data_IF_189177747658
#
_entry.id   IF_189177747658
#
_cell.length_a   1.000
_cell.length_b   1.000
_cell.length_c   1.000
_cell.angle_alpha   90.00
_cell.angle_beta   90.00
_cell.angle_gamma   90.00
#
_symmetry.space_group_name_H-M   'P 1'
#
loop_
_entity.id
_entity.type
_entity.pdbx_description
1 polymer ?
#
# COMPACT_ATOMS: atom_id res chain seq x y z
N UNK A 1 4.00 20.25 5.58
CA UNK A 1 4.60 19.69 6.97
C UNK A 1 5.85 20.37 6.49
N UNK A 2 6.45 20.57 5.43
CA UNK A 2 7.65 20.87 5.11
C UNK A 2 7.62 22.39 5.96
N UNK A 3 7.54 23.06 5.95
CA UNK A 3 6.80 24.57 6.49
C UNK A 3 6.56 24.63 8.31
N UNK A 4 6.29 22.94 8.92
CA UNK A 4 5.82 22.99 10.07
C UNK A 4 7.33 22.77 10.79
N UNK A 5 8.06 22.05 9.97
CA UNK A 5 9.33 21.15 10.51
C UNK A 5 10.37 22.17 10.93
N UNK A 6 10.02 23.48 9.57
CA UNK A 6 11.11 24.60 9.82
C UNK A 6 11.47 25.33 11.30
N UNK A 7 10.19 25.37 11.96
CA UNK A 7 9.87 26.27 13.17
C UNK A 7 11.01 25.47 14.31
N UNK A 8 11.80 25.52 15.23
CA UNK A 8 12.52 25.31 16.40
C UNK A 8 11.66 24.96 17.07
N UNK A 9 10.60 25.49 17.15
CA UNK A 9 9.90 25.68 18.36
C UNK A 9 8.45 25.14 18.13
N UNK A 10 9.02 23.77 17.10
CA UNK A 10 7.63 22.76 16.87
C UNK A 10 8.14 21.34 16.71
N UNK A 11 7.84 20.80 17.28
CA UNK A 11 8.06 19.23 17.77
C UNK A 11 6.72 18.33 17.64
N UNK A 12 7.44 16.92 17.36
CA UNK A 12 6.23 15.74 17.00
C UNK A 12 5.07 16.16 16.38
N UNK A 13 5.09 16.68 15.03
CA UNK A 13 4.78 17.02 13.40
C UNK A 13 4.02 15.91 13.23
N UNK A 14 2.76 15.49 13.46
CA UNK A 14 2.27 14.10 12.76
C UNK A 14 1.33 14.77 11.66
N UNK A 15 0.36 13.66 11.46
CA UNK A 15 -0.63 14.13 9.60
C UNK A 15 -1.16 13.01 10.21
N UNK A 16 -2.80 13.12 9.94
CA UNK A 16 -3.84 12.13 9.82
C UNK A 16 -3.65 11.38 8.53
N UNK A 17 -2.80 11.79 7.42
CA UNK A 17 -1.79 11.46 6.31
C UNK A 17 -0.92 10.71 6.46
N UNK A 18 -0.57 10.37 7.60
CA UNK A 18 0.60 9.11 8.05
C UNK A 18 0.20 7.73 7.42
N UNK A 19 0.18 7.41 6.37
CA UNK A 19 0.27 5.88 5.98
C UNK A 19 1.48 5.09 7.18
N UNK A 20 0.91 4.06 7.79
CA UNK A 20 1.87 3.12 8.61
C UNK A 20 1.95 1.88 7.38
N UNK A 21 1.50 1.98 6.19
CA UNK A 21 1.72 0.65 5.51
C UNK A 21 2.06 1.67 3.86
N UNK A 22 3.28 0.50 3.73
CA UNK A 22 3.68 0.66 2.01
C UNK A 22 2.79 0.07 1.92
N UNK A 23 2.21 0.50 0.36
CA UNK A 23 1.46 -0.36 -0.68
C UNK A 23 2.85 -0.66 -1.71
N UNK A 24 2.74 -1.35 -2.83
CA UNK A 24 2.92 -2.11 -3.25
C UNK A 24 2.68 -1.55 -4.86
N UNK A 25 2.55 -0.79 -5.47
CA UNK A 25 2.54 -0.38 -7.29
C UNK A 25 2.66 -1.65 -8.21
N UNK A 26 2.20 -2.27 -8.48
CA UNK A 26 2.58 -2.76 -9.79
C UNK A 26 1.98 -2.58 -10.88
N UNK A 27 2.64 -2.26 -12.30
CA UNK A 27 2.84 -1.52 -13.55
C UNK A 27 3.07 -2.96 -14.07
N UNK A 28 2.28 -2.52 -15.34
CA UNK A 28 3.04 -3.61 -16.65
C UNK A 28 3.90 -2.93 -17.14
N UNK A 29 4.84 -4.09 -17.74
CA UNK A 29 6.08 -3.72 -18.80
C UNK A 29 5.65 -3.74 -20.22
N UNK A 30 5.49 -3.21 -21.33
CA UNK A 30 5.59 -3.34 -22.59
C UNK A 30 5.05 -5.06 -23.40
N UNK A 31 6.21 -5.47 -22.86
CA UNK A 31 6.86 -7.27 -22.73
C UNK A 31 4.95 -7.85 -21.85
N UNK A 32 4.57 -7.51 -21.22
CA UNK A 32 3.56 -8.36 -21.31
C UNK A 32 2.55 -8.55 -21.87
N UNK A 33 2.08 -7.05 -22.37
CA UNK A 33 0.61 -7.64 -23.36
C UNK A 33 1.27 -8.30 -24.57
N UNK A 34 2.48 -8.39 -25.02
CA UNK A 34 2.78 -8.61 -26.34
C UNK A 34 2.62 -10.79 -26.16
N UNK A 35 2.91 -10.84 -25.20
CA UNK A 35 2.73 -12.09 -24.12
C UNK A 35 1.21 -12.68 -23.88
N UNK A 36 -0.21 -11.65 -24.35
CA UNK A 36 -0.86 -12.04 -23.51
C UNK A 36 -1.68 -11.61 -22.40
N UNK A 37 -0.80 -11.38 -21.45
CA UNK A 37 -0.34 -11.27 -19.90
C UNK A 37 -1.46 -9.48 -19.57
N UNK A 38 -2.09 -9.73 -18.65
CA UNK A 38 -2.80 -8.62 -18.09
C UNK A 38 -2.44 -7.93 -17.09
N UNK A 39 -2.88 -7.00 -16.25
CA UNK A 39 -2.60 -6.98 -15.00
C UNK A 39 -3.58 -7.42 -13.62
N UNK A 40 -4.97 -7.65 -14.72
CA UNK A 40 -5.34 -8.68 -13.85
C UNK A 40 -4.83 -9.79 -13.31
N UNK A 41 -4.90 -10.86 -14.27
CA UNK A 41 -4.05 -11.91 -14.06
C UNK A 41 -2.96 -11.89 -13.29
N UNK A 42 -1.71 -11.25 -13.45
CA UNK A 42 -0.47 -10.88 -12.66
C UNK A 42 -1.04 -10.80 -11.40
N UNK A 43 -2.16 -9.69 -10.68
CA UNK A 43 -2.53 -9.73 -9.63
C UNK A 43 -3.08 -10.48 -8.96
N UNK A 44 -3.85 -11.19 -9.78
CA UNK A 44 -5.11 -12.61 -9.50
C UNK A 44 -3.90 -13.68 -8.89
N UNK A 45 -2.89 -13.97 -9.57
CA UNK A 45 -2.01 -14.86 -9.38
C UNK A 45 -0.92 -14.19 -8.16
N UNK A 46 -0.80 -13.33 -8.22
CA UNK A 46 0.01 -12.77 -6.73
C UNK A 46 -0.74 -13.03 -5.46
N UNK A 47 -2.25 -12.34 -5.66
CA UNK A 47 -3.12 -12.65 -4.28
C UNK A 47 -3.24 -14.12 -3.91
N UNK A 48 -3.10 -15.28 -5.10
CA UNK A 48 -3.53 -16.21 -5.03
C UNK A 48 -1.97 -17.12 -4.14
N UNK A 49 -0.74 -16.41 -4.45
CA UNK A 49 0.43 -16.67 -3.79
C UNK A 49 0.75 -16.05 -2.74
N UNK A 50 0.24 -14.76 -2.22
CA UNK A 50 0.78 -14.26 -1.07
C UNK A 50 -0.63 -14.20 0.11
N UNK A 51 -1.66 -13.95 -0.46
CA UNK A 51 -3.04 -13.90 0.66
C UNK A 51 -3.35 -15.50 0.99
N UNK A 52 -3.61 -16.17 -0.44
CA UNK A 52 -3.90 -17.88 -0.29
C UNK A 52 -5.12 -17.74 -1.32
N UNK A 53 -5.49 -18.97 -1.84
CA UNK A 53 -6.80 -19.47 -2.67
C UNK A 53 -7.77 -20.06 -1.61
N UNK A 54 -8.88 -20.37 -1.11
CA UNK A 54 -9.95 -20.74 -0.24
C UNK A 54 -10.03 -22.38 -1.85
N UNK A 55 -9.73 -22.98 -1.28
CA UNK A 55 -9.81 -24.49 -2.13
C UNK A 55 -10.79 -25.73 -1.79
N UNK A 56 -11.22 -25.19 -0.34
CA UNK A 56 -12.72 -26.14 -0.17
C UNK A 56 -12.64 -25.17 0.93
N UNK A 57 -14.52 -25.80 1.61
CA UNK A 57 -14.82 -25.11 2.62
C UNK A 57 -15.47 -26.10 3.42
N UNK A 58 -15.32 -26.90 4.44
CA UNK A 58 -16.02 -28.10 4.95
C UNK A 58 -16.41 -27.79 6.26
N UNK A 59 -17.64 -27.81 5.91
CA UNK A 59 -18.64 -27.68 7.64
C UNK A 59 -18.15 -29.12 8.51
N UNK A 60 -17.55 -28.63 9.73
CA UNK A 60 -17.24 -29.22 11.10
C UNK A 60 -17.90 -29.04 12.07
N UNK A 61 -18.59 -29.62 12.91
CA UNK A 61 -19.27 -29.53 14.10
C UNK A 61 -19.58 -28.25 14.36
N UNK A 62 -20.55 -27.82 13.33
CA UNK A 62 -21.35 -26.36 13.06
C UNK A 62 -20.66 -25.35 13.16
N UNK A 63 -19.26 -25.16 12.25
CA UNK A 63 -18.13 -24.51 12.12
C UNK A 63 -18.12 -24.48 10.74
N UNK A 64 -17.40 -23.45 9.76
CA UNK A 64 -16.80 -23.50 8.35
C UNK A 64 -15.55 -23.67 8.70
N UNK A 65 -14.88 -24.78 8.42
CA UNK A 65 -13.44 -25.02 8.27
C UNK A 65 -12.93 -24.56 6.78
N UNK A 66 -12.59 -23.74 6.13
CA UNK A 66 -11.54 -23.00 5.29
C UNK A 66 -10.29 -23.78 5.16
N UNK A 67 -9.85 -24.46 4.10
CA UNK A 67 -8.88 -25.00 3.60
C UNK A 67 -8.45 -23.81 2.29
N UNK A 68 -6.77 -23.24 3.39
CA UNK A 68 -6.58 -22.16 2.42
C UNK A 68 -5.43 -22.54 1.69
N UNK A 69 -5.01 -22.55 0.30
CA UNK A 69 -3.12 -22.73 -0.13
C UNK A 69 -2.83 -21.03 -0.66
N UNK A 70 -1.66 -21.30 0.17
CA UNK A 70 -1.03 -19.98 -0.47
C UNK A 70 0.92 -20.31 -0.06
N UNK A 71 1.81 -19.62 -0.36
CA UNK A 71 3.02 -19.91 -0.33
C UNK A 71 3.64 -19.34 1.41
N UNK A 72 4.59 -20.22 1.76
CA UNK A 72 5.00 -20.22 2.88
C UNK A 72 5.72 -19.04 3.36
N UNK A 73 5.12 -19.11 4.83
CA UNK A 73 5.23 -17.67 5.52
C UNK A 73 6.54 -16.97 5.23
N UNK A 74 7.65 -17.91 5.10
CA UNK A 74 9.34 -17.41 4.34
C UNK A 74 8.71 -16.28 3.31
N UNK A 75 8.38 -17.28 2.26
CA UNK A 75 8.27 -16.07 1.01
C UNK A 75 7.16 -15.07 0.60
N UNK A 76 6.42 -15.58 1.76
CA UNK A 76 5.43 -14.05 1.91
C UNK A 76 6.08 -12.91 2.60
N UNK A 77 7.02 -12.82 3.36
CA UNK A 77 7.42 -11.62 3.94
C UNK A 77 8.43 -10.41 3.65
N UNK A 78 9.08 -10.96 2.55
CA UNK A 78 10.16 -9.73 1.89
C UNK A 78 9.35 -9.93 0.31
N UNK A 79 9.58 -8.23 -0.06
CA UNK A 79 9.42 -8.14 -1.06
C UNK A 79 10.82 -8.21 -1.93
N UNK A 80 11.46 -9.20 -1.47
CA UNK A 80 12.89 -9.66 -2.76
C UNK A 80 11.91 -10.84 -2.78
N UNK A 81 11.35 -11.48 -2.54
CA UNK A 81 10.36 -13.10 -3.31
C UNK A 81 10.26 -12.84 -4.03
N UNK A 82 9.44 -11.18 -4.64
CA UNK A 82 8.61 -11.38 -5.98
C UNK A 82 9.55 -11.24 -6.84
N UNK A 83 11.00 -11.57 -6.76
CA UNK A 83 11.99 -11.39 -7.94
C UNK A 83 12.23 -13.02 -8.06
N UNK A 84 11.91 -13.29 -7.08
CA UNK A 84 11.58 -15.52 -7.50
C UNK A 84 10.47 -15.55 -8.12
N UNK A 85 9.16 -14.83 -8.25
CA UNK A 85 7.96 -14.96 -8.58
C UNK A 85 8.12 -15.27 -10.10
N UNK A 86 6.92 -16.60 -10.10
CA UNK A 86 6.55 -16.96 -11.85
C UNK A 86 5.36 -16.68 -12.11
N UNK A 87 5.26 -16.03 -13.27
CA UNK A 87 3.72 -16.02 -13.51
C UNK A 87 3.88 -16.62 -14.77
N UNK A 88 2.80 -17.57 -14.92
CA UNK A 88 1.71 -18.41 -15.83
C UNK A 88 1.11 -17.68 -16.64
N UNK A 89 1.68 -17.86 -18.04
CA UNK A 89 1.37 -17.32 -18.76
C UNK A 89 -0.25 -17.80 -19.46
N UNK A 90 -0.90 -17.08 -20.22
CA UNK A 90 -2.14 -17.88 -20.85
C UNK A 90 -1.62 -19.18 -22.41
N UNK A 91 -0.89 -19.24 -22.15
CA UNK A 91 -0.10 -20.28 -23.09
C UNK A 91 0.37 -21.70 -22.15
N UNK A 92 0.39 -21.37 -21.14
CA UNK A 92 1.03 -22.40 -19.82
C UNK A 92 2.31 -21.82 -19.50
N UNK A 93 2.96 -21.27 -20.39
CA UNK A 93 4.65 -21.21 -20.22
C UNK A 93 5.05 -20.36 -19.04
N UNK A 94 6.05 -20.05 -17.94
CA UNK A 94 6.20 -19.36 -16.68
C UNK A 94 7.33 -18.20 -17.02
N UNK A 95 7.18 -17.60 -17.50
CA UNK A 95 8.00 -16.70 -17.30
C UNK A 95 8.20 -15.24 -15.70
N UNK A 96 9.58 -15.21 -15.07
CA UNK A 96 9.96 -14.61 -14.34
C UNK A 96 8.73 -13.23 -14.10
N UNK A 97 8.33 -12.87 -12.67
CA UNK A 97 7.39 -11.45 -12.27
C UNK A 97 8.18 -9.80 -12.89
N UNK A 98 9.67 -10.30 -12.34
CA UNK A 98 10.33 -8.91 -13.06
C UNK A 98 10.20 -8.54 -14.23
N UNK A 99 10.47 -9.77 -15.42
CA UNK A 99 10.46 -9.31 -16.57
C UNK A 99 8.90 -9.03 -17.11
N UNK A 100 7.88 -8.71 -16.96
CA UNK A 100 6.89 -8.46 -17.34
C UNK A 100 5.77 -7.59 -16.10
N UNK A 101 6.49 -6.75 -15.48
CA UNK A 101 6.06 -6.11 -14.16
C UNK A 101 7.17 -5.66 -13.66
N UNK A 102 7.04 -4.02 -13.31
CA UNK A 102 7.50 -3.24 -12.30
C UNK A 102 6.82 -3.01 -11.02
N UNK A 103 7.90 -3.10 -10.05
CA UNK A 103 6.97 -2.72 -8.26
C UNK A 103 7.52 -1.70 -7.81
N UNK A 104 6.37 -0.47 -7.42
CA UNK A 104 6.90 0.30 -7.09
C UNK A 104 6.64 0.89 -5.81
N UNK A 105 7.43 1.01 -4.53
CA UNK A 105 6.94 1.59 -3.27
C UNK A 105 6.29 2.53 -2.85
N UNK A 106 5.03 2.79 -2.47
CA UNK A 106 4.79 4.00 -2.07
C UNK A 106 4.24 4.54 -0.45
N UNK A 107 4.25 4.96 0.28
CA UNK A 107 3.52 5.29 1.30
C UNK A 107 1.89 4.80 0.85
N UNK A 108 0.85 3.97 1.90
CA UNK A 108 -0.03 3.77 1.34
C UNK A 108 -1.29 4.65 2.24
N UNK A 109 -2.20 5.31 1.57
CA UNK A 109 -3.07 6.10 2.25
C UNK A 109 -4.50 5.54 2.55
N UNK A 110 -3.84 5.09 3.74
CA UNK A 110 -4.73 3.91 4.60
C UNK A 110 -6.53 4.78 5.01
N UNK A 111 -6.56 6.23 5.27
CA UNK A 111 -7.71 6.88 5.65
C UNK A 111 -7.50 7.73 5.01
N UNK A 112 -9.14 8.23 4.14
CA UNK A 112 -9.56 9.42 3.67
C UNK A 112 -10.37 10.48 4.37
N UNK A 113 -10.24 11.32 5.23
CA UNK A 113 -11.03 12.05 5.67
C UNK A 113 -11.46 12.83 4.81
N UNK A 114 -12.96 13.24 4.91
CA UNK A 114 -13.64 14.22 4.18
C UNK A 114 -14.41 15.06 5.13
N UNK A 115 -14.78 16.61 4.77
CA UNK A 115 -15.06 17.55 5.65
C UNK A 115 -16.04 18.60 4.57
N UNK A 116 -17.07 18.26 4.77
CA UNK A 116 -17.88 19.03 3.55
C UNK A 116 -17.71 18.70 2.46
N UNK A 117 -17.83 16.90 2.46
CA UNK A 117 -17.19 16.52 0.91
C UNK A 117 -16.17 16.79 0.19
N UNK A 118 -15.31 17.42 0.72
CA UNK A 118 -13.71 17.97 0.63
C UNK A 118 -13.02 17.09 1.02
N UNK A 119 -11.90 16.53 0.43
CA UNK A 119 -10.60 15.91 1.40
C UNK A 119 -10.32 16.53 2.46
N UNK A 120 -10.13 16.40 3.72
CA UNK A 120 -9.31 17.09 4.83
C UNK A 120 -8.33 16.44 4.90
N UNK A 121 -7.60 16.83 5.70
CA UNK A 121 -5.93 16.41 6.15
C UNK A 121 -5.92 17.39 7.34
N UNK A 122 -6.13 16.55 8.77
CA UNK A 122 -5.29 17.06 9.91
C UNK A 122 -3.99 17.31 9.75
N UNK A 123 -2.97 17.97 10.56
CA UNK A 123 -1.94 18.25 10.50
C UNK A 123 -1.61 18.59 12.32
N UNK A 124 -1.19 17.81 13.00
CA UNK A 124 -1.24 17.87 14.57
C UNK A 124 0.57 18.39 15.00
N UNK A 125 0.55 19.20 15.96
CA UNK A 125 2.31 19.41 16.32
C UNK A 125 2.02 20.29 17.53
N UNK A 126 3.10 19.68 18.16
CA UNK A 126 3.19 20.48 19.81
C UNK A 126 3.76 21.47 19.19
N UNK A 127 3.85 22.73 20.30
CA UNK A 127 4.41 23.90 20.37
C UNK A 127 4.98 24.25 21.38
N UNK A 128 6.31 24.80 22.18
CA UNK A 128 7.02 25.59 22.97
C UNK A 128 6.13 26.73 23.56
N UNK A 129 5.89 26.50 25.39
CA UNK A 129 4.71 27.59 25.67
C UNK A 129 5.25 29.01 24.84
N UNK A 130 4.22 29.88 24.62
CA UNK A 130 4.52 31.16 24.71
C UNK A 130 4.53 31.73 22.70
N UNK A 131 4.79 30.28 21.99
CA UNK A 131 5.25 30.82 20.54
C UNK A 131 3.90 30.31 20.04
N UNK A 132 3.01 29.37 20.36
CA UNK A 132 1.33 29.06 20.03
C UNK A 132 0.85 30.11 18.72
N UNK A 133 1.18 31.24 19.34
CA UNK A 133 0.28 32.74 18.44
C UNK A 133 1.08 32.81 17.48
N UNK A 134 2.16 32.76 17.68
CA UNK A 134 3.07 33.29 16.31
C UNK A 134 2.86 32.24 15.17
N UNK A 135 3.36 31.04 15.70
CA UNK A 135 2.81 30.05 14.57
C UNK A 135 1.60 29.69 13.83
N UNK A 136 0.37 30.44 14.99
CA UNK A 136 -1.11 29.87 13.96
C UNK A 136 -1.78 31.70 13.19
N UNK A 137 -0.52 32.38 13.36
CA UNK A 137 -0.53 33.93 12.41
C UNK A 137 0.06 33.32 11.39
N UNK A 138 1.11 33.23 11.25
CA UNK A 138 1.88 32.77 9.98
C UNK A 138 1.23 31.31 9.46
N UNK A 139 0.23 30.37 9.69
CA UNK A 139 -0.68 29.54 9.35
C UNK A 139 -1.68 30.11 8.42
N UNK A 140 -2.54 31.32 9.12
CA UNK A 140 -3.59 32.05 8.42
C UNK A 140 -4.21 32.16 7.19
N UNK A 141 -3.06 32.28 6.72
CA UNK A 141 -2.51 33.00 5.00
C UNK A 141 -2.25 31.70 3.80
N UNK A 142 -2.58 30.54 4.95
CA UNK A 142 -2.19 29.75 3.42
C UNK A 142 -3.62 29.34 2.99
N UNK A 143 -4.27 29.80 1.76
CA UNK A 143 -5.25 29.25 1.72
C UNK A 143 -5.20 28.21 0.45
N UNK A 144 -5.17 26.95 0.74
CA UNK A 144 -5.33 26.06 -0.30
C UNK A 144 -6.41 25.85 -0.98
#
# INVERSE_FOLDING_TARGET
MGKLRSYDSIYDVNTSLNSAATELQISLKPNAEKIGLTLSEISRQLRQAYYGEEVQRLPRDGEDVRVMVHYPKKLRRSVDSLTKFRIRTPDGREVPFMSVASVTQSPGITKIERTDSKKSSTIGAYALPGQRSQVLSDFKEVKV
#
